data_IF_050211029295
#
_entry.id   IF_050211029295
#
_cell.length_a   1.000
_cell.length_b   1.000
_cell.length_c   1.000
_cell.angle_alpha   90.00
_cell.angle_beta   90.00
_cell.angle_gamma   90.00
#
_symmetry.space_group_name_H-M   'P 1'
#
loop_
_entity.id
_entity.type
_entity.pdbx_description
1 polymer ?
#
# COMPACT_ATOMS: atom_id res chain seq x y z
N UNK A 1 30.82 -14.13 10.94
CA UNK A 1 30.48 -12.74 10.35
C UNK A 1 29.39 -12.95 9.90
N UNK A 2 28.18 -12.10 10.67
CA UNK A 2 26.42 -12.32 9.85
C UNK A 2 27.11 -11.79 8.10
N UNK A 3 26.33 -12.53 7.46
CA UNK A 3 26.55 -12.12 6.01
C UNK A 3 24.80 -12.22 5.45
N UNK A 4 24.65 -10.97 4.62
CA UNK A 4 23.77 -10.26 3.88
C UNK A 4 23.27 -11.77 2.57
N UNK A 5 22.07 -12.06 2.51
CA UNK A 5 21.86 -12.77 0.92
C UNK A 5 20.64 -12.40 0.56
N UNK A 6 20.68 -12.18 -0.65
CA UNK A 6 19.06 -11.48 -0.98
C UNK A 6 18.42 -12.56 -2.00
N UNK A 7 17.07 -12.43 -2.08
CA UNK A 7 16.29 -12.72 -3.48
C UNK A 7 16.96 -12.29 -5.17
N UNK A 8 17.64 -12.08 -5.85
CA UNK A 8 18.19 -11.56 -6.87
C UNK A 8 17.63 -12.03 -8.05
N UNK A 9 17.06 -10.78 -8.95
CA UNK A 9 16.85 -11.23 -10.14
C UNK A 9 17.36 -10.90 -11.50
N UNK A 10 17.90 -11.62 -11.64
CA UNK A 10 18.81 -11.36 -12.54
C UNK A 10 18.48 -10.92 -14.22
N UNK A 11 17.50 -11.05 -14.80
CA UNK A 11 16.39 -10.24 -15.63
C UNK A 11 15.14 -10.57 -15.44
N UNK A 12 14.68 -9.56 -16.27
CA UNK A 12 12.80 -9.77 -16.27
C UNK A 12 12.40 -11.42 -16.72
N UNK A 13 11.21 -11.50 -16.61
CA UNK A 13 10.64 -13.24 -16.63
C UNK A 13 11.64 -14.23 -16.57
N UNK A 14 12.63 -14.20 -14.97
CA UNK A 14 13.07 -14.69 -14.47
C UNK A 14 12.88 -15.41 -13.04
N UNK A 15 13.46 -16.81 -13.02
CA UNK A 15 12.86 -16.68 -11.00
C UNK A 15 13.74 -16.08 -10.57
N UNK A 16 13.98 -15.97 -8.93
CA UNK A 16 14.88 -15.47 -8.28
C UNK A 16 15.65 -16.66 -7.97
N UNK A 17 16.79 -15.98 -7.93
CA UNK A 17 18.49 -16.69 -7.07
C UNK A 17 18.46 -16.04 -6.23
N UNK A 18 19.05 -17.16 -5.14
CA UNK A 18 18.82 -16.86 -3.75
C UNK A 18 20.53 -16.55 -3.59
N UNK A 19 21.25 -15.62 -3.06
CA UNK A 19 22.59 -15.32 -2.90
C UNK A 19 23.18 -14.46 -1.85
N UNK A 20 24.58 -14.57 -2.03
CA UNK A 20 25.41 -13.67 -0.93
C UNK A 20 24.49 -12.21 -1.56
N UNK A 21 24.86 -11.05 -0.55
CA UNK A 21 24.66 -9.53 -0.95
C UNK A 21 25.28 -8.97 0.03
N UNK A 22 25.58 -7.39 -0.50
CA UNK A 22 26.55 -6.89 0.36
C UNK A 22 26.33 -6.37 1.80
N UNK A 23 26.82 -6.47 2.96
CA UNK A 23 26.35 -5.80 4.23
C UNK A 23 26.10 -4.50 3.36
N UNK A 24 24.44 -3.90 4.05
CA UNK A 24 24.14 -2.51 3.98
C UNK A 24 25.10 -1.49 5.10
N UNK A 25 25.12 -0.55 5.06
CA UNK A 25 25.41 0.76 5.81
C UNK A 25 24.68 1.67 5.43
N UNK A 26 23.75 2.20 6.96
CA UNK A 26 22.99 3.20 6.50
C UNK A 26 23.71 4.70 6.41
N UNK A 27 22.80 5.01 5.16
CA UNK A 27 23.29 6.65 4.95
C UNK A 27 22.47 7.39 5.95
N UNK A 28 22.93 8.71 6.27
CA UNK A 28 22.54 9.64 7.27
C UNK A 28 21.01 9.70 7.82
N UNK A 29 20.33 9.68 6.62
CA UNK A 29 18.60 9.98 6.63
C UNK A 29 17.80 8.40 6.80
N UNK A 30 19.32 6.96 7.07
CA UNK A 30 18.45 5.34 6.66
C UNK A 30 18.49 5.05 7.62
N UNK A 31 17.67 3.60 7.71
CA UNK A 31 17.91 2.44 8.58
C UNK A 31 18.77 1.38 7.91
N UNK A 32 19.29 0.16 8.23
CA UNK A 32 19.67 -0.77 7.86
C UNK A 32 18.72 -1.35 8.78
N UNK A 33 17.49 -2.34 8.57
CA UNK A 33 16.65 -3.29 9.10
C UNK A 33 17.19 -4.99 8.99
N UNK A 34 17.58 -5.40 9.75
CA UNK A 34 17.67 -7.04 9.80
C UNK A 34 16.36 -7.32 9.95
N UNK A 35 15.78 -7.93 8.43
CA UNK A 35 13.91 -8.27 8.12
C UNK A 35 14.10 -10.00 8.87
N UNK A 36 12.88 -9.88 9.35
CA UNK A 36 12.22 -10.75 10.04
C UNK A 36 10.91 -11.04 9.03
N UNK A 37 10.42 -10.35 8.49
CA UNK A 37 9.20 -11.12 7.77
C UNK A 37 9.25 -9.66 6.32
N UNK A 38 8.83 -10.26 5.08
CA UNK A 38 8.19 -9.48 4.16
C UNK A 38 7.23 -9.55 3.36
N UNK A 39 6.78 -8.75 2.85
CA UNK A 39 5.11 -9.08 1.99
C UNK A 39 5.49 -9.28 0.77
N UNK A 40 4.54 -9.69 -0.24
CA UNK A 40 4.35 -9.48 -1.29
C UNK A 40 3.39 -8.60 -2.07
N UNK A 41 3.20 -8.01 -3.12
CA UNK A 41 2.84 -7.19 -3.74
C UNK A 41 2.81 -7.91 -5.19
N UNK A 42 1.10 -7.15 -5.64
CA UNK A 42 0.76 -7.59 -6.88
C UNK A 42 2.03 -6.50 -8.14
N UNK A 43 2.37 -5.70 -7.97
CA UNK A 43 3.73 -4.66 -8.55
C UNK A 43 4.88 -5.58 -8.35
N UNK A 44 5.55 -5.99 -7.55
CA UNK A 44 5.95 -7.74 -7.48
C UNK A 44 6.28 -8.30 -8.22
N UNK A 45 5.20 -8.65 -8.95
CA UNK A 45 4.98 -9.66 -10.14
C UNK A 45 5.11 -9.19 -10.95
N UNK A 46 4.94 -7.85 -11.21
CA UNK A 46 5.19 -7.00 -12.83
C UNK A 46 6.67 -6.48 -13.09
N UNK A 47 7.53 -6.52 -11.53
CA UNK A 47 8.37 -5.98 -11.48
C UNK A 47 9.62 -7.36 -12.13
N UNK A 48 9.29 -8.48 -11.74
CA UNK A 48 9.74 -10.06 -11.79
C UNK A 48 9.46 -10.35 -13.29
N UNK A 49 7.87 -9.93 -13.60
CA UNK A 49 7.59 -10.67 -15.23
C UNK A 49 8.24 -9.16 -16.62
N UNK A 50 8.09 -8.64 -15.78
CA UNK A 50 8.32 -7.41 -16.76
C UNK A 50 9.81 -6.28 -16.89
N UNK A 51 10.15 -6.64 -15.48
CA UNK A 51 11.63 -5.66 -15.50
C UNK A 51 10.80 -3.98 -15.36
N UNK A 52 8.95 -3.89 -14.68
CA UNK A 52 9.01 -2.80 -14.72
C UNK A 52 9.27 -2.18 -13.34
N UNK A 53 9.66 -0.68 -13.92
CA UNK A 53 9.92 0.02 -12.36
C UNK A 53 11.61 -0.83 -11.48
N UNK A 54 12.58 -1.38 -12.31
CA UNK A 54 13.81 -1.87 -12.27
C UNK A 54 14.94 -0.97 -13.25
N UNK A 55 15.39 -0.37 -12.79
CA UNK A 55 16.53 0.74 -12.75
C UNK A 55 17.74 -0.13 -13.18
N UNK A 56 18.25 -1.02 -12.42
CA UNK A 56 19.63 -1.53 -12.67
C UNK A 56 19.59 -3.35 -12.21
N UNK A 57 20.19 -3.59 -13.50
CA UNK A 57 20.17 -5.35 -13.12
C UNK A 57 21.92 -5.66 -12.58
N UNK A 58 22.08 -6.59 -11.89
CA UNK A 58 20.65 -7.78 -11.28
C UNK A 58 19.55 -6.80 -10.10
N UNK A 59 18.81 -7.01 -9.57
CA UNK A 59 17.72 -6.35 -8.87
C UNK A 59 17.71 -7.09 -7.72
N UNK A 60 17.42 -6.44 -6.61
CA UNK A 60 16.73 -6.99 -5.41
C UNK A 60 15.29 -5.76 -5.26
N UNK A 61 14.25 -6.46 -5.22
CA UNK A 61 12.42 -5.65 -4.97
C UNK A 61 12.09 -5.70 -4.13
N UNK A 62 10.66 -5.41 -4.01
CA UNK A 62 10.26 -5.87 -2.85
C UNK A 62 10.07 -4.65 -2.08
N UNK A 63 9.05 -4.15 -1.70
CA UNK A 63 8.80 -2.73 -0.92
C UNK A 63 8.20 -3.21 0.68
N UNK A 64 7.72 -4.04 1.22
CA UNK A 64 7.48 -4.17 2.50
C UNK A 64 8.75 -4.56 3.66
N UNK A 65 8.76 -4.19 4.59
CA UNK A 65 9.80 -4.82 5.73
C UNK A 65 9.78 -4.85 6.62
N UNK A 66 9.16 -6.24 7.69
CA UNK A 66 8.92 -5.65 9.64
C UNK A 66 10.79 -6.57 10.05
N UNK A 67 11.11 -5.79 10.57
CA UNK A 67 12.00 -6.40 11.19
C UNK A 67 12.77 -5.68 12.76
N UNK A 68 13.80 -5.83 13.08
CA UNK A 68 14.64 -5.28 13.85
C UNK A 68 15.88 -3.85 13.55
N UNK A 69 15.71 -2.97 13.68
CA UNK A 69 16.79 -2.08 13.23
C UNK A 69 18.23 -2.30 14.00
N UNK A 70 18.97 -2.51 12.48
CA UNK A 70 20.17 -3.18 12.80
C UNK A 70 21.58 -2.36 12.88
N UNK A 71 21.20 -1.06 11.94
CA UNK A 71 22.48 0.43 11.98
C UNK A 71 21.39 1.49 12.04
N UNK A 72 21.63 3.08 12.42
CA UNK A 72 20.65 4.19 12.45
C UNK A 72 21.39 5.14 11.65
N UNK A 73 21.18 5.74 10.39
CA UNK A 73 22.07 7.05 9.94
C UNK A 73 22.29 8.16 11.46
N UNK A 74 22.99 8.67 11.37
CA UNK A 74 23.75 10.07 11.86
C UNK A 74 22.14 11.19 12.02
N UNK A 75 21.81 11.41 11.12
CA UNK A 75 20.68 12.28 10.79
C UNK A 75 19.03 12.01 11.22
N UNK A 76 19.07 10.30 11.51
CA UNK A 76 17.89 10.29 12.45
C UNK A 76 17.40 11.05 13.71
N UNK A 77 18.05 11.41 14.29
CA UNK A 77 17.94 12.53 15.41
C UNK A 77 17.24 11.20 16.87
N UNK A 78 17.57 10.10 16.81
CA UNK A 78 16.86 9.22 18.10
C UNK A 78 15.24 9.26 17.87
N UNK A 79 14.97 9.09 16.28
CA UNK A 79 13.39 8.69 16.76
C UNK A 79 13.81 6.80 16.35
N UNK A 80 14.61 6.32 16.02
CA UNK A 80 14.90 5.05 16.08
C UNK A 80 16.44 4.72 16.81
N UNK A 81 16.57 3.67 17.30
CA UNK A 81 17.78 3.30 18.00
C UNK A 81 18.05 1.26 17.07
N UNK A 82 19.07 0.89 17.66
CA UNK A 82 19.71 -0.28 17.29
C UNK A 82 18.62 -1.41 18.03
N UNK A 83 17.88 -2.10 17.77
CA UNK A 83 17.03 -3.20 18.31
C UNK A 83 15.67 -2.99 18.32
N UNK A 84 15.32 -1.55 18.16
CA UNK A 84 13.90 -1.30 17.75
C UNK A 84 13.05 -2.11 16.76
N UNK A 85 11.87 -2.49 17.10
CA UNK A 85 10.90 -3.53 16.15
C UNK A 85 10.34 -2.44 15.27
N UNK A 86 10.36 -2.35 14.16
CA UNK A 86 9.74 -1.65 13.21
C UNK A 86 9.01 -1.95 11.89
N UNK A 87 8.36 -1.43 10.86
CA UNK A 87 7.76 -1.37 9.85
C UNK A 87 8.52 -0.58 8.82
N UNK A 88 8.33 -0.62 7.73
CA UNK A 88 8.48 0.31 6.83
C UNK A 88 8.64 -0.21 5.35
N UNK A 89 8.52 0.89 4.81
CA UNK A 89 8.75 0.59 3.18
C UNK A 89 9.92 0.98 2.63
N UNK A 90 10.00 0.09 1.97
CA UNK A 90 11.61 -0.10 0.62
C UNK A 90 11.15 0.30 -0.11
N UNK A 91 11.79 1.36 -0.77
CA UNK A 91 12.22 2.21 -1.80
C UNK A 91 13.01 1.70 -3.28
N UNK A 92 13.17 0.70 -3.17
CA UNK A 92 13.75 0.25 -4.34
C UNK A 92 13.35 0.99 -5.87
N UNK A 93 11.59 0.67 -5.87
CA UNK A 93 11.31 1.02 -7.33
C UNK A 93 11.39 2.59 -8.16
N UNK A 94 12.25 3.51 -7.39
CA UNK A 94 12.55 4.51 -7.42
C UNK A 94 14.14 4.76 -7.33
N UNK A 95 14.73 3.96 -6.89
CA UNK A 95 16.41 4.19 -6.37
C UNK A 95 17.54 3.48 -6.88
N UNK A 96 16.75 2.36 -7.72
CA UNK A 96 18.03 1.75 -8.36
C UNK A 96 19.24 0.97 -7.36
N UNK A 97 19.25 1.23 -6.40
CA UNK A 97 20.22 0.45 -5.48
C UNK A 97 19.43 -1.04 -5.28
N UNK A 98 20.24 -1.93 -5.21
CA UNK A 98 20.05 -3.15 -4.46
C UNK A 98 19.47 -3.19 -3.03
N UNK A 99 20.71 -2.63 -2.19
CA UNK A 99 20.15 -2.51 -0.43
C UNK A 99 18.88 -2.03 -0.42
N UNK A 100 18.18 -1.25 -1.30
CA UNK A 100 16.79 -0.77 -1.09
C UNK A 100 15.81 -1.86 -1.31
N UNK A 101 15.42 -3.00 -1.71
CA UNK A 101 15.06 -4.23 -2.02
C UNK A 101 14.71 -4.79 -0.65
N UNK A 102 13.33 -5.11 -0.37
CA UNK A 102 12.90 -5.61 0.93
C UNK A 102 13.59 -7.05 0.80
N UNK A 103 13.83 -7.85 -0.65
CA UNK A 103 13.85 -9.12 -0.44
C UNK A 103 15.16 -9.42 -0.33
N UNK A 104 15.55 -9.16 0.94
CA UNK A 104 16.84 -9.45 1.59
C UNK A 104 17.03 -9.76 2.95
N UNK A 105 17.75 -10.60 3.64
CA UNK A 105 18.32 -10.56 5.00
C UNK A 105 18.44 -8.92 6.10
N UNK A 106 18.93 -8.57 5.53
CA UNK A 106 19.65 -6.73 5.34
C UNK A 106 18.82 -6.08 4.00
N UNK A 107 17.82 -5.23 4.53
CA UNK A 107 17.32 -3.97 3.48
C UNK A 107 17.43 -2.46 3.95
N UNK A 108 18.14 -1.57 3.62
CA UNK A 108 18.13 -0.04 3.87
C UNK A 108 16.35 0.62 3.58
N UNK A 109 16.20 0.86 4.59
CA UNK A 109 14.67 1.66 4.49
C UNK A 109 15.01 3.30 5.22
N UNK A 110 14.53 4.50 4.00
CA UNK A 110 14.31 5.55 4.54
C UNK A 110 13.68 5.95 6.23
N UNK A 111 14.50 6.51 7.15
CA UNK A 111 13.55 6.62 8.26
C UNK A 111 12.09 7.70 8.47
N UNK A 112 12.26 8.36 7.40
CA UNK A 112 11.06 8.67 7.06
C UNK A 112 9.77 8.10 6.32
N UNK A 113 9.71 6.69 6.21
CA UNK A 113 9.29 5.37 5.38
C UNK A 113 9.32 4.48 6.58
N UNK A 114 9.03 4.66 7.98
CA UNK A 114 9.25 3.84 9.00
C UNK A 114 8.70 4.04 10.31
N UNK A 115 8.12 2.92 10.75
CA UNK A 115 7.04 3.00 12.53
C UNK A 115 7.82 2.38 13.31
N UNK A 116 7.71 2.57 14.87
CA UNK A 116 7.30 1.73 15.10
C UNK A 116 6.85 0.40 15.41
N UNK A 117 6.80 -0.89 15.73
CA UNK A 117 5.77 -1.90 15.60
C UNK A 117 5.88 -2.07 17.02
N UNK A 118 4.16 -2.41 17.77
CA UNK A 118 4.17 -2.48 19.11
C UNK A 118 4.51 -3.85 19.14
N UNK A 119 5.07 -4.41 20.55
CA UNK A 119 5.34 -5.39 21.03
C UNK A 119 4.48 -6.95 20.63
N UNK A 120 2.90 -6.33 21.23
CA UNK A 120 1.81 -7.16 20.59
C UNK A 120 1.29 -7.71 19.23
N UNK A 121 2.20 -6.56 18.58
CA UNK A 121 2.28 -7.38 16.86
C UNK A 121 2.55 -8.07 16.44
N UNK A 122 2.79 -8.92 15.95
CA UNK A 122 3.83 -10.24 15.40
C UNK A 122 4.85 -9.46 13.91
N UNK A 123 5.62 -9.53 13.82
CA UNK A 123 5.95 -9.41 11.84
C UNK A 123 5.60 -9.36 10.93
N UNK A 124 4.87 -10.68 11.05
CA UNK A 124 3.98 -11.37 9.95
C UNK A 124 2.85 -10.29 10.21
N UNK A 125 2.46 -10.30 11.12
CA UNK A 125 0.78 -9.30 11.11
C UNK A 125 2.00 -7.91 10.58
N UNK A 126 2.60 -7.02 11.09
CA UNK A 126 3.14 -6.09 10.84
C UNK A 126 2.97 -5.38 9.40
N UNK A 127 4.17 -6.54 8.58
CA UNK A 127 4.60 -5.78 7.58
C UNK A 127 3.51 -5.71 6.45
N UNK A 128 2.07 -6.30 6.72
CA UNK A 128 1.04 -6.07 5.66
C UNK A 128 0.95 -4.70 5.26
N UNK A 129 1.29 -3.63 6.11
CA UNK A 129 1.08 -2.18 6.14
C UNK A 129 2.13 -1.45 5.10
N UNK A 130 3.25 -1.59 4.63
CA UNK A 130 3.98 -0.10 4.65
C UNK A 130 3.72 0.19 3.51
N UNK A 131 3.15 -1.04 1.74
CA UNK A 131 3.19 -0.12 1.03
C UNK A 131 2.05 0.33 0.49
N UNK A 132 0.75 -0.41 1.13
CA UNK A 132 -0.49 -0.16 1.18
C UNK A 132 -0.41 1.28 1.54
N UNK A 133 -0.43 1.32 2.89
CA UNK A 133 -0.03 3.12 3.74
C UNK A 133 0.27 4.20 3.04
N UNK A 134 1.61 4.03 2.04
CA UNK A 134 2.26 4.70 1.18
C UNK A 134 0.96 5.15 -0.01
N UNK A 135 0.69 3.73 -0.20
CA UNK A 135 -0.50 3.58 -1.96
C UNK A 135 -1.55 4.42 -1.17
N UNK A 136 -1.93 4.43 -0.42
CA UNK A 136 -3.56 5.43 0.18
C UNK A 136 -2.96 6.47 0.72
N UNK A 137 -2.21 6.84 1.44
CA UNK A 137 -1.72 8.27 1.57
C UNK A 137 -1.13 8.87 0.50
N UNK A 138 -0.72 8.71 -0.79
CA UNK A 138 -0.12 9.63 -1.62
C UNK A 138 -1.33 10.05 -2.32
N UNK A 139 -2.46 9.01 -2.29
CA UNK A 139 -3.70 9.74 -3.27
C UNK A 139 -4.70 10.80 -2.10
N UNK A 140 -4.88 9.82 -0.89
CA UNK A 140 -5.62 10.84 -0.65
C UNK A 140 -5.20 11.85 0.24
N UNK A 141 -3.78 12.67 0.40
CA UNK A 141 -3.39 13.40 0.89
C UNK A 141 -2.75 14.78 0.02
N UNK A 142 -2.39 14.16 -1.18
CA UNK A 142 -1.68 14.73 -2.27
C UNK A 142 -2.62 16.24 -2.58
N UNK A 143 -2.17 17.13 -2.67
CA UNK A 143 -2.91 18.58 -2.59
C UNK A 143 -3.29 18.93 -4.48
N UNK A 144 -2.02 18.58 -5.20
CA UNK A 144 -1.79 18.78 -6.56
C UNK A 144 -1.97 17.43 -7.43
N UNK A 145 -2.37 16.99 -8.49
CA UNK A 145 -1.66 16.64 -9.34
C UNK A 145 -0.39 16.18 -9.65
N UNK A 146 -0.17 14.99 -9.60
CA UNK A 146 2.05 15.18 -10.22
C UNK A 146 1.28 14.24 -11.73
N UNK A 147 2.46 13.35 -11.32
CA UNK A 147 3.16 12.91 -12.80
C UNK A 147 3.46 11.59 -12.16
N UNK A 148 2.70 10.22 -12.32
CA UNK A 148 3.07 8.89 -12.02
C UNK A 148 4.44 8.06 -12.86
N UNK A 149 4.03 8.28 -14.39
CA UNK A 149 4.64 7.89 -15.39
C UNK A 149 4.43 8.81 -16.54
N UNK A 150 5.48 8.80 -17.61
CA UNK A 150 4.97 9.47 -18.62
C UNK A 150 3.53 9.59 -19.42
N UNK A 151 3.31 10.57 -19.23
CA UNK A 151 1.39 10.38 -19.71
C UNK A 151 0.69 10.17 -19.03
N UNK A 152 0.55 9.80 -17.73
CA UNK A 152 -0.17 9.70 -16.56
C UNK A 152 0.13 10.05 -15.30
N UNK A 153 -0.90 10.98 -15.40
CA UNK A 153 -1.12 11.80 -13.97
C UNK A 153 -1.46 10.87 -12.88
N UNK A 154 -0.45 11.50 -11.45
CA UNK A 154 -0.98 10.74 -10.04
C UNK A 154 -2.31 11.73 -9.53
N UNK A 155 -3.59 11.17 -9.02
CA UNK A 155 -4.36 12.19 -8.54
C UNK A 155 -4.09 12.78 -7.28
N UNK A 156 -5.34 13.50 -6.64
CA UNK A 156 -4.63 14.33 -5.60
C UNK A 156 -6.32 14.55 -5.26
N UNK A 157 -6.75 13.92 -4.03
CA UNK A 157 -7.98 14.08 -3.43
C UNK A 157 -7.67 15.34 -2.24
N UNK A 158 -6.42 15.60 -2.24
CA UNK A 158 -6.46 16.87 -0.67
C UNK A 158 -7.24 16.85 0.69
N UNK A 159 -7.43 14.99 0.49
CA UNK A 159 -8.33 15.14 2.13
C UNK A 159 -7.23 15.61 3.01
N UNK A 160 -7.69 15.32 4.64
CA UNK A 160 -6.66 15.54 6.05
C UNK A 160 -6.09 14.16 5.61
N UNK A 161 -4.81 14.46 6.45
CA UNK A 161 -4.40 13.18 7.21
C UNK A 161 -5.06 12.55 8.27
N UNK A 162 -4.58 11.44 8.48
CA UNK A 162 -5.68 10.53 9.74
C UNK A 162 -5.46 11.20 11.26
N UNK A 163 -6.30 10.87 12.09
CA UNK A 163 -6.25 11.81 13.34
C UNK A 163 -6.80 10.18 13.92
N UNK A 164 -6.04 9.71 15.21
CA UNK A 164 -6.52 9.17 16.16
C UNK A 164 -8.22 9.44 16.95
N UNK A 165 -8.78 10.37 16.88
CA UNK A 165 -9.97 11.54 17.47
C UNK A 165 -10.24 12.18 15.64
N UNK A 166 -10.59 11.45 14.89
CA UNK A 166 -11.41 12.44 13.90
C UNK A 166 -12.69 13.05 13.93
N UNK A 167 -12.74 14.16 13.35
CA UNK A 167 -14.19 14.93 13.09
C UNK A 167 -14.57 14.65 11.57
N UNK A 168 -15.64 14.99 11.49
CA UNK A 168 -16.59 14.60 10.54
C UNK A 168 -15.97 15.79 9.41
N UNK A 169 -14.98 15.24 7.88
CA UNK A 169 -15.20 16.51 7.15
C UNK A 169 -16.50 16.79 6.49
N UNK A 170 -17.81 15.78 6.52
CA UNK A 170 -18.78 15.81 5.28
C UNK A 170 -18.32 15.86 4.17
N UNK A 171 -17.35 14.61 3.82
CA UNK A 171 -17.05 13.94 2.64
C UNK A 171 -17.37 12.55 2.87
N UNK A 172 -17.66 11.90 1.28
CA UNK A 172 -17.64 10.63 1.49
C UNK A 172 -16.91 10.24 0.23
N UNK A 173 -16.69 9.18 0.31
CA UNK A 173 -15.04 8.73 -0.77
C UNK A 173 -15.97 7.27 -0.81
N UNK A 174 -15.67 6.53 -2.18
CA UNK A 174 -16.02 5.11 -3.07
C UNK A 174 -14.53 4.30 -2.94
N UNK A 175 -14.54 3.51 -1.95
CA UNK A 175 -13.33 2.31 -2.73
C UNK A 175 -13.80 1.23 -2.94
N UNK A 176 -13.47 1.21 -4.32
CA UNK A 176 -13.53 -0.42 -4.79
C UNK A 176 -12.35 -1.01 -5.00
N UNK A 177 -13.08 -2.15 -4.27
CA UNK A 177 -11.78 -3.11 -3.89
C UNK A 177 -11.75 -3.10 -2.21
N UNK A 178 -12.56 -2.44 -1.55
CA UNK A 178 -11.92 -2.42 -0.22
C UNK A 178 -11.83 -3.53 0.59
N UNK A 179 -11.77 -4.75 0.26
CA UNK A 179 -11.05 -6.22 1.06
C UNK A 179 -9.91 -5.97 0.77
N UNK A 180 -8.80 -5.67 -0.42
CA UNK A 180 -7.65 -5.86 -0.95
C UNK A 180 -6.40 -5.08 0.30
N UNK A 181 -5.74 -5.40 0.03
CA UNK A 181 -4.13 -4.58 1.10
C UNK A 181 -4.80 -3.06 1.10
N UNK A 182 -4.42 -2.32 -0.51
CA UNK A 182 -4.29 -1.14 -0.48
C UNK A 182 -6.09 -0.90 0.24
N UNK A 183 -6.93 -1.15 -0.56
CA UNK A 183 -8.38 -0.90 -0.05
C UNK A 183 -8.58 -1.01 1.07
N UNK A 184 -8.21 -2.34 1.76
CA UNK A 184 -8.49 -1.87 3.51
C UNK A 184 -7.88 -0.86 4.03
N UNK A 185 -6.60 -0.72 3.82
CA UNK A 185 -5.97 0.47 4.14
C UNK A 185 -6.47 1.69 4.01
N UNK A 186 -6.85 2.32 2.44
CA UNK A 186 -7.52 3.33 2.51
C UNK A 186 -8.48 3.73 3.37
N UNK A 187 -9.51 2.74 3.12
CA UNK A 187 -10.61 2.66 4.58
C UNK A 187 -10.02 2.94 6.00
N UNK A 188 -9.74 2.30 6.04
CA UNK A 188 -9.28 2.98 7.27
C UNK A 188 -8.29 4.35 7.70
N UNK A 189 -7.53 4.95 7.12
CA UNK A 189 -6.86 6.21 6.44
C UNK A 189 -8.03 7.58 6.32
N UNK A 190 -9.20 6.76 5.33
CA UNK A 190 -9.96 8.06 4.80
C UNK A 190 -11.29 8.06 6.49
N UNK A 191 -11.61 6.83 7.42
CA UNK A 191 -12.04 7.11 8.32
C UNK A 191 -11.31 7.48 9.20
N UNK A 192 -10.15 7.67 9.47
CA UNK A 192 -9.27 8.53 10.26
C UNK A 192 -9.15 9.71 10.29
N UNK A 193 -9.63 10.28 8.80
CA UNK A 193 -9.35 11.03 8.57
C UNK A 193 -10.50 12.16 8.26
N UNK A 194 -11.59 11.55 8.81
CA UNK A 194 -13.49 12.09 9.02
C UNK A 194 -14.19 11.93 7.69
N UNK A 195 -13.51 11.23 6.83
CA UNK A 195 -14.43 10.94 5.87
C UNK A 195 -15.45 9.50 5.79
N UNK A 196 -16.47 9.71 5.29
CA UNK A 196 -17.43 8.57 5.21
C UNK A 196 -16.99 7.55 3.80
N UNK A 197 -16.93 6.40 4.15
CA UNK A 197 -16.11 5.59 3.35
C UNK A 197 -17.62 4.50 2.94
N UNK A 198 -17.59 4.46 1.70
CA UNK A 198 -18.62 3.36 0.87
C UNK A 198 -17.38 2.30 0.53
N UNK A 199 -17.56 0.96 0.89
CA UNK A 199 -16.79 -0.18 0.05
C UNK A 199 -17.69 -0.83 -0.89
N UNK A 200 -16.96 -1.27 -2.01
CA UNK A 200 -17.39 -2.51 -2.88
C UNK A 200 -16.68 -3.29 -2.78
N UNK A 201 -17.00 -4.42 -2.32
CA UNK A 201 -16.30 -5.70 -2.09
C UNK A 201 -17.41 -6.95 -2.96
N UNK A 202 -16.44 -8.10 -2.70
CA UNK A 202 -17.62 -9.49 -2.74
C UNK A 202 -18.16 -9.61 -1.24
N UNK A 203 -19.26 -10.13 -0.94
CA UNK A 203 -20.50 -10.46 -0.05
C UNK A 203 -19.46 -11.20 1.05
N UNK A 204 -18.90 -12.00 0.68
CA UNK A 204 -17.94 -13.18 1.57
C UNK A 204 -17.03 -11.86 2.95
N UNK A 205 -16.60 -10.87 2.33
CA UNK A 205 -15.27 -9.94 2.85
C UNK A 205 -16.20 -8.61 3.33
N UNK A 206 -17.39 -8.51 3.32
CA UNK A 206 -17.95 -7.31 3.84
C UNK A 206 -17.70 -7.14 5.52
N UNK A 207 -17.39 -8.41 5.74
CA UNK A 207 -17.13 -8.01 7.45
C UNK A 207 -15.63 -7.08 7.82
N UNK A 208 -15.02 -7.56 7.04
CA UNK A 208 -13.35 -7.14 6.67
C UNK A 208 -13.73 -5.69 6.30
N UNK A 209 -13.98 -5.20 5.54
CA UNK A 209 -14.57 -3.94 5.47
C UNK A 209 -15.37 -3.06 6.22
N UNK A 210 -16.29 -3.23 7.00
CA UNK A 210 -16.44 -2.82 8.37
C UNK A 210 -15.55 -2.61 9.37
N UNK A 211 -14.70 -3.71 9.39
CA UNK A 211 -13.83 -3.45 10.28
C UNK A 211 -12.73 -2.72 9.80
N UNK A 212 -12.69 -2.18 9.02
CA UNK A 212 -11.59 -1.25 8.37
C UNK A 212 -12.33 -0.10 8.73
N UNK A 213 -13.35 -0.30 9.11
CA UNK A 213 -14.40 1.51 9.05
C UNK A 213 -15.12 2.08 7.73
N UNK A 214 -15.62 0.86 6.94
CA UNK A 214 -17.08 1.49 5.77
C UNK A 214 -17.74 1.25 6.88
N UNK A 215 -18.54 2.67 6.28
CA UNK A 215 -20.09 2.74 6.69
C UNK A 215 -21.06 2.04 6.07
N UNK A 216 -20.73 1.60 4.78
CA UNK A 216 -21.77 0.47 4.13
C UNK A 216 -20.85 -0.32 3.10
N UNK A 217 -21.48 -1.59 2.69
CA UNK A 217 -20.74 -2.13 1.70
C UNK A 217 -21.47 -2.88 0.79
N UNK A 218 -21.17 -2.46 -0.49
CA UNK A 218 -21.96 -3.11 -1.71
C UNK A 218 -21.30 -4.19 -2.31
N UNK A 219 -22.02 -5.73 -2.92
CA UNK A 219 -21.64 -6.79 -3.52
C UNK A 219 -21.38 -6.28 -5.04
N UNK A 220 -20.52 -6.00 -5.63
CA UNK A 220 -20.02 -6.37 -7.05
C UNK A 220 -20.76 -7.35 -8.08
N UNK A 221 -21.12 -8.33 -7.16
CA UNK A 221 -21.57 -9.23 -7.56
C UNK A 221 -23.25 -8.73 -8.55
N UNK A 222 -23.56 -8.00 -7.31
CA UNK A 222 -25.22 -7.95 -7.46
C UNK A 222 -25.21 -6.87 -8.62
N UNK A 223 -26.38 -7.60 -9.71
CA UNK A 223 -26.44 -6.51 -10.98
C UNK A 223 -26.80 -4.94 -10.94
N UNK A 224 -27.32 -4.62 -9.49
CA UNK A 224 -27.70 -3.52 -9.17
C UNK A 224 -27.18 -2.67 -8.25
N UNK A 225 -26.03 -3.23 -7.84
CA UNK A 225 -24.86 -2.67 -7.06
C UNK A 225 -24.30 -1.26 -7.17
N UNK A 226 -24.71 -0.69 -8.63
CA UNK A 226 -23.97 0.76 -9.09
C UNK A 226 -24.71 1.36 -8.67
N UNK A 227 -25.99 1.36 -8.95
CA UNK A 227 -27.61 1.80 -8.68
C UNK A 227 -27.49 2.01 -7.55
N UNK A 228 -27.24 0.93 -6.24
CA UNK A 228 -27.20 1.15 -4.90
C UNK A 228 -26.51 1.93 -4.77
N UNK A 229 -24.72 2.13 -5.03
CA UNK A 229 -23.97 2.66 -4.31
C UNK A 229 -24.11 4.42 -4.94
N UNK A 230 -24.72 4.70 -6.02
CA UNK A 230 -25.02 5.99 -5.97
C UNK A 230 -26.52 6.41 -5.50
N UNK A 231 -27.14 5.87 -4.92
CA UNK A 231 -28.29 6.53 -4.14
C UNK A 231 -27.32 6.49 -2.86
N UNK A 232 -26.81 5.36 -2.25
CA UNK A 232 -26.06 5.54 -1.13
C UNK A 232 -25.47 7.25 -0.86
N UNK A 233 -24.95 7.04 -2.11
CA UNK A 233 -23.88 8.81 -1.74
C UNK A 233 -24.65 9.53 -2.16
N UNK A 234 -25.95 9.41 -2.98
CA UNK A 234 -26.96 10.66 -2.69
C UNK A 234 -27.68 10.97 -1.40
N UNK A 235 -28.30 10.02 -0.74
CA UNK A 235 -28.72 9.94 0.27
C UNK A 235 -27.89 10.28 1.59
N UNK A 236 -26.77 10.23 1.36
CA UNK A 236 -25.71 10.64 2.74
C UNK A 236 -25.62 12.65 2.58
N UNK A 237 -26.02 13.46 2.06
CA UNK A 237 -26.26 14.75 1.83
C UNK A 237 -24.48 15.12 1.72
N UNK A 238 -23.30 14.26 1.59
CA UNK A 238 -22.25 14.69 2.08
C UNK A 238 -21.77 15.17 0.65
N UNK A 239 -20.79 15.46 0.67
CA UNK A 239 -19.65 16.05 -0.61
C UNK A 239 -18.94 15.16 -0.72
N UNK A 240 -19.26 14.07 -2.12
CA UNK A 240 -18.55 13.23 -3.02
C UNK A 240 -17.59 13.50 -3.56
N UNK A 241 -16.01 12.82 -2.93
CA UNK A 241 -14.83 13.12 -3.77
C UNK A 241 -14.57 12.56 -4.39
N UNK A 242 -15.09 11.27 -5.25
CA UNK A 242 -14.99 10.53 -5.88
C UNK A 242 -14.89 8.95 -5.97
N UNK A 243 -13.29 7.95 -6.45
CA UNK A 243 -13.52 6.48 -6.24
C UNK A 243 -12.17 6.48 -6.35
N UNK A 244 -11.93 5.67 -5.32
CA UNK A 244 -10.38 4.78 -5.05
C UNK A 244 -10.95 3.45 -5.69
N UNK A 245 -10.07 3.40 -6.32
CA UNK A 245 -10.21 1.91 -7.67
C UNK A 245 -8.96 0.87 -6.79
N UNK A 246 -8.84 0.29 -6.10
CA UNK A 246 -7.72 -0.34 -5.50
C UNK A 246 -7.43 -1.78 -6.32
N UNK A 247 -8.20 -2.02 -7.40
CA UNK A 247 -8.59 -3.55 -8.52
C UNK A 247 -8.24 -2.76 -9.88
N UNK A 248 -8.16 -1.61 -10.18
CA UNK A 248 -8.30 -1.24 -11.59
C UNK A 248 -8.15 -1.99 -12.98
N UNK A 249 -9.03 -2.72 -13.11
CA UNK A 249 -9.53 -3.86 -14.31
C UNK A 249 -10.63 -2.76 -15.11
N UNK A 250 -10.43 -3.43 -16.46
CA UNK A 250 -11.59 -3.15 -17.74
C UNK A 250 -12.81 -3.13 -17.28
N UNK A 251 -13.19 -3.93 -15.90
CA UNK A 251 -14.73 -4.06 -15.68
C UNK A 251 -14.65 -3.02 -14.81
N UNK A 252 -13.85 -2.61 -13.28
CA UNK A 252 -13.79 -1.77 -12.26
C UNK A 252 -14.30 -0.31 -13.17
N UNK A 253 -13.24 -0.19 -14.00
CA UNK A 253 -13.43 0.96 -14.58
C UNK A 253 -14.41 1.40 -15.53
N UNK A 254 -15.67 0.17 -15.87
CA UNK A 254 -16.60 0.35 -16.57
C UNK A 254 -17.62 0.91 -15.34
N UNK A 255 -17.61 0.26 -14.48
CA UNK A 255 -18.14 0.24 -13.45
C UNK A 255 -18.23 1.87 -12.53
N UNK A 256 -16.63 2.24 -12.30
CA UNK A 256 -16.87 3.72 -12.03
C UNK A 256 -17.23 4.50 -12.57
N UNK A 257 -16.53 4.51 -13.78
CA UNK A 257 -16.90 5.53 -14.79
C UNK A 257 -18.53 5.49 -14.96
N UNK A 258 -19.45 4.67 -14.66
CA UNK A 258 -20.98 4.69 -14.73
C UNK A 258 -21.51 5.50 -13.53
N UNK A 259 -20.72 4.79 -11.96
CA UNK A 259 -20.94 5.72 -10.94
C UNK A 259 -20.38 7.57 -10.85
N UNK A 260 -19.85 7.77 -11.35
CA UNK A 260 -19.33 9.06 -11.73
C UNK A 260 -20.13 10.24 -12.94
N UNK A 261 -20.46 9.29 -13.96
CA UNK A 261 -21.17 10.07 -14.63
C UNK A 261 -22.68 10.26 -14.10
N UNK A 262 -23.11 9.58 -13.13
CA UNK A 262 -24.39 9.63 -12.00
C UNK A 262 -24.32 10.86 -11.24
N UNK A 263 -23.60 10.74 -10.57
CA UNK A 263 -22.51 11.30 -9.84
C UNK A 263 -22.14 13.08 -10.04
N UNK A 264 -21.89 13.21 -11.37
CA UNK A 264 -21.44 14.64 -11.96
C UNK A 264 -20.04 14.82 -11.89
N UNK A 265 -19.32 13.52 -12.21
CA UNK A 265 -17.98 13.52 -12.36
C UNK A 265 -17.18 13.23 -10.57
N UNK A 266 -15.90 13.82 -10.95
CA UNK A 266 -14.96 13.94 -9.50
C UNK A 266 -13.89 12.65 -10.01
N UNK A 267 -13.10 12.40 -8.74
CA UNK A 267 -12.24 11.81 -8.81
C UNK A 267 -12.29 10.42 -8.87
N UNK A 268 -11.25 9.69 -9.86
CA UNK A 268 -10.47 7.95 -10.14
C UNK A 268 -9.44 7.93 -9.97
N UNK A 269 -9.12 7.59 -9.03
CA UNK A 269 -8.12 7.03 -8.20
C UNK A 269 -7.26 5.53 -8.41
N UNK A 270 -6.78 5.07 -9.52
CA UNK A 270 -6.36 4.05 -9.82
C UNK A 270 -5.43 3.37 -9.06
N UNK A 271 -4.71 1.87 -8.77
CA UNK A 271 -3.67 1.32 -8.86
C UNK A 271 -3.27 1.08 -9.81
N UNK A 272 -4.16 0.65 -10.97
CA UNK A 272 -3.21 0.92 -12.75
C UNK A 272 -3.32 2.21 -13.62
N UNK A 273 -2.73 2.26 -14.37
CA UNK A 273 -3.24 3.42 -15.24
C UNK A 273 -4.37 3.04 -15.62
N UNK A 274 -5.11 4.59 -15.66
CA UNK A 274 -6.55 5.08 -15.67
C UNK A 274 -6.99 4.17 -17.25
N UNK A 275 -8.12 4.70 -17.98
CA UNK A 275 -8.66 4.64 -19.31
C UNK A 275 -7.86 5.78 -19.95
N UNK A 276 -7.32 5.62 -21.30
CA UNK A 276 -6.67 6.54 -22.06
C UNK A 276 -7.54 7.77 -22.35
N UNK A 277 -9.65 7.54 -22.52
CA UNK A 277 -10.14 8.37 -22.41
C UNK A 277 -11.10 8.14 -21.09
N UNK A 278 -11.33 9.34 -20.29
CA UNK A 278 -12.21 9.56 -19.87
C UNK A 278 -13.05 10.98 -19.58
N UNK A 279 -14.51 11.17 -19.03
CA UNK A 279 -15.34 11.74 -19.33
C UNK A 279 -14.66 13.39 -19.02
N UNK A 280 -14.80 14.42 -19.71
CA UNK A 280 -14.08 16.02 -19.11
C UNK A 280 -14.21 16.16 -17.52
N UNK A 281 -15.40 15.71 -16.76
CA UNK A 281 -15.96 16.10 -15.46
C UNK A 281 -15.00 14.83 -14.86
N UNK A 282 -14.10 14.02 -15.40
CA UNK A 282 -13.38 13.27 -14.75
C UNK A 282 -12.01 13.27 -14.55
N UNK A 283 -11.13 13.25 -12.88
CA UNK A 283 -10.06 13.38 -12.56
C UNK A 283 -9.03 12.16 -12.47
N UNK A 284 -9.28 11.42 -13.76
CA UNK A 284 -8.14 9.86 -13.28
C UNK A 284 -7.02 10.12 -13.96
N UNK A 285 -6.50 9.17 -12.58
CA UNK A 285 -5.10 9.37 -12.75
C UNK A 285 -4.53 8.17 -11.72
N UNK A 286 -3.32 7.36 -11.95
CA UNK A 286 -2.58 6.63 -11.37
C UNK A 286 -1.85 6.91 -9.63
N UNK A 287 -2.10 5.89 -8.74
CA UNK A 287 -1.36 5.69 -7.77
C UNK A 287 0.36 5.27 -7.81
N UNK A 288 0.99 6.55 -7.15
CA UNK A 288 2.34 6.33 -7.14
C UNK A 288 2.71 5.98 -5.81
N UNK A 289 3.53 5.25 -5.33
CA UNK A 289 3.32 5.07 -4.19
C UNK A 289 4.83 5.47 -3.23
N UNK A 290 5.64 6.21 -3.63
CA UNK A 290 6.53 6.65 -3.25
C UNK A 290 6.66 8.25 -2.92
N UNK A 291 6.16 8.99 -2.37
CA UNK A 291 6.25 9.93 -1.51
C UNK A 291 6.35 10.89 -0.63
N UNK A 292 6.40 11.87 -0.49
CA UNK A 292 7.16 12.66 0.70
C UNK A 292 5.84 13.21 1.85
N UNK A 293 4.82 13.22 1.19
CA UNK A 293 3.27 13.63 1.47
C UNK A 293 3.25 12.17 2.77
N UNK A 294 3.29 11.01 2.25
CA UNK A 294 3.26 10.05 3.42
C UNK A 294 3.67 10.31 5.12
N UNK A 295 4.88 11.07 5.07
CA UNK A 295 6.28 11.30 6.02
C UNK A 295 5.17 11.28 7.24
N UNK A 296 4.38 12.66 7.16
CA UNK A 296 3.46 12.93 8.59
C UNK A 296 2.74 11.87 8.81
N UNK A 297 2.12 10.51 8.26
CA UNK A 297 1.38 9.42 9.08
C UNK A 297 2.49 8.86 9.24
N UNK A 298 3.94 8.23 8.45
CA UNK A 298 4.69 7.43 9.22
C UNK A 298 5.38 8.05 10.56
N UNK A 299 5.04 9.61 10.66
CA UNK A 299 5.80 9.89 12.07
C UNK A 299 4.68 9.93 12.98
N UNK A 300 3.84 10.36 12.71
CA UNK A 300 2.50 11.19 13.66
C UNK A 300 1.52 10.08 13.89
N UNK A 301 1.13 9.13 13.05
CA UNK A 301 0.21 8.07 13.48
C UNK A 301 0.50 7.26 13.40
N UNK A 302 0.91 6.20 12.47
CA UNK A 302 1.18 4.14 12.63
C UNK A 302 1.72 4.19 13.92
N UNK A 303 2.12 4.12 14.59
CA UNK A 303 3.11 3.72 15.56
C UNK A 303 1.62 4.07 17.16
N UNK A 304 1.12 4.99 16.93
CA UNK A 304 -0.12 5.76 18.18
C UNK A 304 -1.03 4.54 17.82
N UNK A 305 -1.21 4.87 16.19
CA UNK A 305 -2.81 4.19 16.16
C UNK A 305 -2.50 2.52 16.27
N UNK A 306 -1.50 2.14 15.69
CA UNK A 306 -1.33 0.54 15.86
C UNK A 306 -1.62 0.05 17.28
N UNK A 307 -1.02 1.13 18.41
CA UNK A 307 -0.89 0.57 19.58
C UNK A 307 -2.28 0.86 20.40
N UNK A 308 -3.04 2.21 19.78
CA UNK A 308 -4.54 2.19 20.05
C UNK A 308 -5.52 2.10 19.45
N UNK A 309 -5.01 0.26 18.65
CA UNK A 309 -6.07 -0.29 18.00
C UNK A 309 -6.89 0.69 16.82
N UNK A 310 -6.54 1.68 16.72
CA UNK A 310 -7.04 2.26 15.75
C UNK A 310 -7.00 2.30 14.06
N UNK A 311 -5.19 1.77 14.18
CA UNK A 311 -4.75 1.10 12.87
C UNK A 311 -5.31 -0.17 12.98
N UNK A 312 -5.39 -0.99 12.29
CA UNK A 312 -4.90 -2.36 11.98
C UNK A 312 -4.30 -3.18 10.96
N UNK A 313 -3.28 -4.41 11.19
CA UNK A 313 -2.61 -5.05 10.31
C UNK A 313 -3.87 -5.71 9.59
N UNK A 314 -4.27 -5.17 8.72
CA UNK A 314 -5.20 -5.78 7.27
C UNK A 314 -5.06 -5.45 6.13
N UNK A 315 -5.22 -6.66 5.07
CA UNK A 315 -5.95 -8.14 5.62
C UNK A 315 -4.89 -8.80 6.69
N UNK A 316 -5.57 -10.03 7.00
CA UNK A 316 -4.49 -10.65 7.67
C UNK A 316 -3.32 -11.71 7.00
N UNK A 317 -2.37 -11.55 7.38
CA UNK A 317 -1.22 -12.53 6.90
C UNK A 317 -1.81 -13.71 6.32
N UNK A 318 -1.26 -14.22 5.04
CA UNK A 318 -1.29 -15.83 4.83
C UNK A 318 0.62 -16.39 4.37
N UNK A 319 0.82 -16.42 5.70
CA UNK A 319 2.84 -17.13 5.24
C UNK A 319 2.64 -18.17 4.56
N UNK A 320 3.34 -17.67 3.38
CA UNK A 320 3.75 -18.65 2.70
C UNK A 320 4.75 -19.76 2.78
N UNK A 321 5.90 -19.57 4.17
CA UNK A 321 7.17 -20.34 4.24
C UNK A 321 7.99 -19.40 5.40
N UNK A 322 9.01 -19.82 5.39
CA UNK A 322 10.04 -19.41 5.83
C UNK A 322 11.24 -19.81 4.84
N UNK A 323 12.07 -18.26 4.90
CA UNK A 323 13.24 -18.19 4.19
C UNK A 323 13.35 -17.31 3.01
N UNK A 324 14.11 -16.99 2.12
CA UNK A 324 14.77 -15.76 0.93
C UNK A 324 13.73 -16.70 0.32
N UNK A 325 13.92 -18.30 0.05
CA UNK A 325 14.13 -19.07 -1.06
C UNK A 325 12.14 -19.21 -1.28
N UNK A 326 11.35 -18.91 -0.34
CA UNK A 326 10.18 -18.52 -0.51
C UNK A 326 9.57 -17.54 -1.16
N UNK A 327 10.08 -16.54 -1.54
CA UNK A 327 9.82 -15.25 -2.05
C UNK A 327 9.13 -15.29 -3.02
N UNK A 328 9.84 -16.78 -3.82
CA UNK A 328 9.82 -17.20 -5.23
C UNK A 328 7.95 -17.96 -5.73
N UNK A 329 8.04 -18.72 -4.80
CA UNK A 329 6.77 -19.25 -4.39
C UNK A 329 5.37 -18.19 -3.74
N UNK A 330 6.09 -17.54 -3.52
CA UNK A 330 5.03 -16.28 -2.58
C UNK A 330 4.29 -15.58 -4.58
N UNK A 331 5.64 -15.26 -4.44
CA UNK A 331 5.47 -14.44 -6.16
C UNK A 331 4.33 -15.49 -7.00
N UNK A 332 4.72 -16.72 -7.34
CA UNK A 332 3.26 -17.23 -8.10
C UNK A 332 2.22 -17.32 -7.59
N UNK A 333 2.22 -17.32 -6.32
CA UNK A 333 0.72 -17.45 -5.74
C UNK A 333 -0.21 -15.92 -5.71
N UNK A 334 0.71 -15.33 -5.66
CA UNK A 334 -0.09 -13.70 -6.37
C UNK A 334 -0.39 -13.67 -7.34
N UNK A 335 0.28 -14.06 -8.18
CA UNK A 335 -0.50 -14.18 -9.70
C UNK A 335 -1.13 -14.96 -10.35
N UNK A 336 -1.64 -15.88 -9.43
CA UNK A 336 -2.85 -16.84 -9.02
C UNK A 336 -4.13 -15.92 -8.43
N UNK A 337 -3.83 -15.03 -7.79
CA UNK A 337 -5.06 -14.18 -6.89
C UNK A 337 -4.92 -14.46 -5.34
N UNK A 338 -5.16 -13.51 -4.48
CA UNK A 338 -5.93 -13.75 -3.65
C UNK A 338 -7.06 -12.96 -2.97
N UNK A 339 -7.74 -12.94 -1.90
CA UNK A 339 -8.48 -12.55 -1.63
C UNK A 339 -8.90 -12.54 -0.06
N UNK A 340 -8.99 -10.92 0.36
CA UNK A 340 -8.92 -10.68 2.23
C UNK A 340 -7.79 -11.06 2.55
N UNK A 341 -6.97 -11.17 2.01
CA UNK A 341 -4.95 -11.59 2.60
C UNK A 341 -4.38 -11.08 1.88
N UNK A 342 -3.32 -10.53 2.67
CA UNK A 342 -1.15 -10.22 2.44
C UNK A 342 -0.60 -11.31 2.14
N UNK A 343 -0.07 -12.00 0.97
CA UNK A 343 0.90 -13.04 1.42
C UNK A 343 2.17 -12.45 2.14
N UNK A 344 2.50 -12.88 2.67
CA UNK A 344 3.78 -12.78 3.49
C UNK A 344 4.85 -14.20 3.54
N UNK A 345 6.50 -13.74 3.73
CA UNK A 345 7.21 -14.87 4.02
C UNK A 345 8.16 -14.12 5.15
N UNK A 346 8.35 -15.23 6.28
CA UNK A 346 9.29 -15.21 7.52
C UNK A 346 10.65 -15.42 7.12
N UNK A 347 11.59 -15.03 7.72
CA UNK A 347 12.78 -14.81 7.62
C UNK A 347 13.57 -15.44 8.38
#
# INVERSE_FOLDING_TARGET
MTSNQAAWLHKANTSLEVGEAPMPTAGPDELVIRNVAVAINPLDTHMQKAGVFVQQWPAIFGCDVAGEVYEVGSEVHGRFKKGDRIIGHAINLVSGRPQDGAYALYTVVPANKAAILPDTISFTDGVVVPFALEAAVCTLSLKQPGTAMPGVATPALSLPYPSLEPTSSNKTLIVYGGSSSVGSMTTQLATAAGIKVISIASAHNFDLCKTCGAAEVFDYHNPSFVESVIEAVAKSGQEFVGIFDAISTPDTYANDLAILAKLGGGHLACVHPPPDSVPENVKAGMIFAVNDIATPVWRDYVTSALQAGKLKCLPPPSVVGKGLEQIQEALKKCETGVSATKLVVDL
#
